data_IF_986714739467
#
_entry.id   IF_986714739467
#
_cell.length_a   1.000
_cell.length_b   1.000
_cell.length_c   1.000
_cell.angle_alpha   90.00
_cell.angle_beta   90.00
_cell.angle_gamma   90.00
#
_symmetry.space_group_name_H-M   'P 1'
#
loop_
_entity.id
_entity.type
_entity.pdbx_description
1 polymer ?
#
# COMPACT_ATOMS: atom_id res chain seq x y z
N UNK A 1 -63.78 29.98 -80.34
CA UNK A 1 -63.95 29.61 -79.31
C UNK A 1 -62.63 29.17 -78.04
N UNK A 2 -63.07 29.00 -77.27
CA UNK A 2 -62.23 29.23 -75.81
C UNK A 2 -61.69 28.28 -75.15
N UNK A 3 -60.20 28.33 -74.75
CA UNK A 3 -59.82 27.32 -73.69
C UNK A 3 -59.92 26.43 -73.23
N UNK A 4 -58.86 25.12 -73.07
CA UNK A 4 -58.53 24.96 -71.63
C UNK A 4 -56.93 24.92 -71.08
N UNK A 5 -56.94 25.16 -69.59
CA UNK A 5 -55.66 25.93 -69.09
C UNK A 5 -54.88 24.32 -68.75
N UNK A 6 -53.69 24.46 -68.35
CA UNK A 6 -52.55 24.41 -67.96
C UNK A 6 -52.56 23.01 -67.31
N UNK A 7 -52.01 21.97 -66.86
CA UNK A 7 -51.63 21.14 -66.03
C UNK A 7 -50.20 21.17 -65.62
N UNK A 8 -49.62 21.05 -64.46
CA UNK A 8 -48.21 21.54 -64.48
C UNK A 8 -47.34 20.13 -64.07
N UNK A 9 -46.11 20.60 -64.16
CA UNK A 9 -45.48 19.34 -64.10
C UNK A 9 -45.23 18.67 -62.88
N UNK A 10 -45.43 17.31 -62.44
CA UNK A 10 -45.31 17.19 -61.07
C UNK A 10 -43.40 16.90 -60.75
N UNK A 11 -43.31 18.30 -60.19
CA UNK A 11 -41.92 18.44 -59.42
C UNK A 11 -41.84 16.78 -58.35
N UNK A 12 -41.09 16.26 -59.19
CA UNK A 12 -40.67 15.02 -57.99
C UNK A 12 -39.81 15.25 -57.24
N UNK A 13 -39.69 15.64 -56.43
CA UNK A 13 -38.53 16.11 -55.08
C UNK A 13 -38.49 14.66 -54.79
N UNK A 14 -37.26 14.08 -54.56
CA UNK A 14 -36.94 12.98 -53.59
C UNK A 14 -37.02 13.21 -52.40
N UNK A 15 -38.03 12.67 -51.74
CA UNK A 15 -38.44 12.67 -50.14
C UNK A 15 -37.57 12.05 -49.41
N UNK A 16 -36.43 12.56 -49.38
CA UNK A 16 -35.18 11.47 -48.65
C UNK A 16 -36.39 11.01 -47.73
N UNK A 17 -37.00 11.31 -46.33
CA UNK A 17 -37.65 11.53 -45.56
C UNK A 17 -38.75 12.18 -44.96
N UNK A 18 -40.29 11.46 -45.58
CA UNK A 18 -41.23 12.43 -45.18
C UNK A 18 -42.03 11.91 -43.26
N UNK A 19 -42.39 12.86 -43.06
CA UNK A 19 -42.83 13.17 -41.84
C UNK A 19 -44.16 11.99 -41.79
N UNK A 20 -44.12 11.15 -40.82
CA UNK A 20 -44.57 9.94 -40.34
C UNK A 20 -44.23 8.67 -41.23
N UNK A 21 -42.89 8.48 -41.77
CA UNK A 21 -42.38 7.58 -42.01
C UNK A 21 -41.67 6.73 -41.41
N UNK A 22 -41.59 5.30 -41.01
CA UNK A 22 -40.42 4.38 -40.35
C UNK A 22 -38.85 5.33 -40.51
N UNK A 23 -38.70 5.87 -41.89
CA UNK A 23 -36.75 6.73 -41.67
C UNK A 23 -37.22 7.51 -40.73
N UNK A 24 -38.23 8.53 -40.86
CA UNK A 24 -37.80 9.55 -39.42
C UNK A 24 -37.77 9.00 -38.22
N UNK A 25 -38.65 8.42 -37.81
CA UNK A 25 -38.48 7.59 -36.33
C UNK A 25 -37.14 7.26 -36.00
N UNK A 26 -36.75 6.46 -36.94
CA UNK A 26 -35.64 6.11 -36.49
C UNK A 26 -34.44 6.78 -36.99
N UNK A 27 -34.07 7.94 -37.56
CA UNK A 27 -33.57 9.22 -37.81
C UNK A 27 -33.66 9.98 -36.76
N UNK A 28 -34.57 9.96 -35.66
CA UNK A 28 -34.49 10.54 -34.72
C UNK A 28 -34.01 9.80 -33.15
N UNK A 29 -33.83 8.66 -33.27
CA UNK A 29 -34.16 7.70 -32.03
C UNK A 29 -32.15 7.27 -32.00
N UNK A 30 -31.87 7.12 -33.14
CA UNK A 30 -30.41 6.56 -33.59
C UNK A 30 -29.44 7.24 -32.84
N UNK A 31 -29.34 8.67 -33.63
CA UNK A 31 -27.99 8.87 -33.20
C UNK A 31 -27.70 9.44 -31.21
N UNK A 32 -29.09 8.98 -30.65
CA UNK A 32 -29.14 9.33 -28.99
C UNK A 32 -28.64 7.90 -28.87
N UNK A 33 -28.96 6.66 -29.33
CA UNK A 33 -28.24 5.34 -28.87
C UNK A 33 -27.07 5.10 -29.23
N UNK A 34 -26.56 5.52 -30.47
CA UNK A 34 -25.19 5.50 -30.70
C UNK A 34 -24.45 6.45 -29.80
N UNK A 35 -24.68 7.14 -29.44
CA UNK A 35 -24.16 8.51 -28.56
C UNK A 35 -23.97 7.56 -27.09
N UNK A 36 -24.81 6.73 -26.15
CA UNK A 36 -25.22 6.79 -25.79
C UNK A 36 -24.67 5.25 -25.01
N UNK A 37 -24.23 4.16 -26.23
CA UNK A 37 -23.70 3.11 -26.46
C UNK A 37 -21.94 3.50 -26.55
N UNK A 38 -21.49 4.51 -27.36
CA UNK A 38 -19.89 4.62 -26.84
C UNK A 38 -20.05 5.63 -25.84
N UNK A 39 -20.60 6.84 -25.24
CA UNK A 39 -20.09 6.92 -23.88
C UNK A 39 -20.32 6.07 -22.65
N UNK A 40 -21.04 5.16 -22.88
CA UNK A 40 -20.95 3.84 -22.59
C UNK A 40 -20.04 2.76 -22.08
N UNK A 41 -19.30 2.70 -23.41
CA UNK A 41 -17.95 2.08 -23.97
C UNK A 41 -16.82 2.83 -23.17
N UNK A 42 -17.09 4.39 -23.50
CA UNK A 42 -15.93 4.94 -23.31
C UNK A 42 -15.77 5.09 -21.49
N UNK A 43 -16.90 5.27 -20.82
CA UNK A 43 -16.90 5.45 -19.36
C UNK A 43 -16.53 3.54 -18.99
N UNK A 44 -16.92 2.28 -19.68
CA UNK A 44 -16.27 1.70 -19.39
C UNK A 44 -14.71 1.21 -19.18
N UNK A 45 -14.12 1.96 -20.12
CA UNK A 45 -12.62 1.86 -20.29
C UNK A 45 -12.06 2.76 -19.43
N UNK A 46 -12.57 3.71 -19.32
CA UNK A 46 -11.88 4.76 -18.38
C UNK A 46 -11.89 4.32 -16.87
N UNK A 47 -13.54 3.73 -16.54
CA UNK A 47 -13.83 2.76 -15.47
C UNK A 47 -12.67 1.92 -14.92
N UNK A 48 -12.23 0.73 -15.89
CA UNK A 48 -11.21 -0.40 -16.09
C UNK A 48 -10.01 -0.07 -15.84
N UNK A 49 -9.41 1.35 -16.36
CA UNK A 49 -8.39 1.80 -15.96
C UNK A 49 -8.09 2.38 -14.99
N UNK A 50 -9.49 2.88 -14.15
CA UNK A 50 -9.18 3.69 -12.90
C UNK A 50 -9.13 2.07 -11.66
N UNK A 51 -9.49 1.38 -12.31
CA UNK A 51 -9.58 -0.24 -11.48
C UNK A 51 -7.60 -0.21 -11.06
N UNK A 52 -7.65 -0.71 -12.78
CA UNK A 52 -6.23 -0.91 -12.48
C UNK A 52 -5.33 -0.22 -11.57
N UNK A 53 -5.52 1.23 -11.99
CA UNK A 53 -4.94 2.13 -11.09
C UNK A 53 -4.70 1.86 -9.90
N UNK A 54 -5.87 2.08 -9.68
CA UNK A 54 -6.84 1.79 -8.02
C UNK A 54 -6.12 0.58 -7.64
N UNK A 55 -6.43 -0.42 -7.97
CA UNK A 55 -5.46 -1.99 -7.34
C UNK A 55 -4.03 -1.43 -7.45
N UNK A 56 -3.22 -1.29 -7.99
CA UNK A 56 -1.67 -0.54 -7.74
C UNK A 56 -1.58 -0.07 -6.80
N UNK A 57 -2.24 1.11 -6.79
CA UNK A 57 -1.99 2.08 -5.72
C UNK A 57 -2.14 1.46 -4.45
N UNK A 58 -3.26 1.14 -4.69
CA UNK A 58 -3.50 0.31 -3.13
C UNK A 58 -2.34 -0.86 -2.33
N UNK A 59 -1.59 -1.80 -3.29
CA UNK A 59 -0.64 -2.74 -3.49
C UNK A 59 0.50 -1.61 -2.60
N UNK A 60 1.19 -0.47 -3.90
CA UNK A 60 1.87 0.17 -3.38
C UNK A 60 1.43 1.09 -1.59
N UNK A 61 0.72 1.65 -1.34
CA UNK A 61 0.05 2.05 -0.42
C UNK A 61 1.04 1.12 0.72
N UNK A 62 0.21 0.07 0.59
CA UNK A 62 0.39 -1.69 1.46
C UNK A 62 2.00 -1.82 1.89
N UNK A 63 2.62 -1.84 0.87
CA UNK A 63 4.02 -1.61 0.68
C UNK A 63 4.73 -0.82 1.49
N UNK A 64 4.10 0.67 1.33
CA UNK A 64 5.11 1.47 1.93
C UNK A 64 4.69 1.61 3.24
N UNK A 65 3.51 1.08 3.94
CA UNK A 65 2.84 0.82 5.47
C UNK A 65 3.85 -0.09 5.84
N UNK A 66 4.26 -1.47 5.16
CA UNK A 66 5.32 -2.06 6.01
C UNK A 66 6.53 -1.95 5.37
N UNK A 67 7.18 -1.40 4.79
CA UNK A 67 8.35 -0.62 4.64
C UNK A 67 8.80 -0.04 5.80
N UNK A 68 7.73 1.23 6.02
CA UNK A 68 8.08 1.99 7.36
C UNK A 68 8.08 1.56 8.60
N UNK A 69 7.16 0.02 8.23
CA UNK A 69 7.35 -0.54 10.09
C UNK A 69 8.73 -1.34 10.35
N UNK A 70 9.32 -1.98 9.12
CA UNK A 70 10.61 -2.66 8.99
C UNK A 70 11.46 -2.10 9.15
N UNK A 71 11.27 -0.61 8.53
CA UNK A 71 12.69 0.46 8.54
C UNK A 71 12.96 0.74 10.18
N UNK A 72 11.67 1.31 10.78
CA UNK A 72 11.59 1.70 12.54
C UNK A 72 11.82 0.32 12.98
N UNK A 73 11.66 -0.93 12.51
CA UNK A 73 12.15 -1.72 13.79
C UNK A 73 14.16 -2.52 13.47
N UNK A 74 14.42 -2.19 12.36
CA UNK A 74 15.56 -2.35 11.68
C UNK A 74 16.67 -1.53 12.59
N UNK A 75 16.02 -0.08 12.43
CA UNK A 75 16.99 1.30 13.09
C UNK A 75 16.94 1.01 14.18
N UNK A 76 15.95 0.42 15.28
CA UNK A 76 15.90 0.27 16.45
C UNK A 76 16.95 -1.01 16.78
N UNK A 77 16.70 -1.57 16.08
CA UNK A 77 17.43 -2.85 16.51
C UNK A 77 19.40 -2.44 16.00
N UNK A 78 19.66 -1.67 14.95
CA UNK A 78 20.81 -1.16 14.34
C UNK A 78 21.67 -0.23 15.47
N UNK A 79 20.68 0.35 15.78
CA UNK A 79 20.57 1.59 17.29
C UNK A 79 21.36 0.58 18.48
N UNK A 80 20.54 -0.63 18.95
CA UNK A 80 20.75 -1.30 20.22
C UNK A 80 21.76 -1.68 20.06
N UNK A 81 22.84 -2.30 18.75
CA UNK A 81 24.45 -2.59 18.30
C UNK A 81 24.79 -2.05 18.47
N UNK A 82 24.66 -0.80 17.75
CA UNK A 82 25.87 0.20 17.63
C UNK A 82 26.56 1.00 18.88
N UNK A 83 25.12 1.63 19.33
CA UNK A 83 25.19 2.80 20.55
C UNK A 83 24.92 2.54 21.75
N UNK A 84 25.00 1.22 22.12
CA UNK A 84 24.26 -0.07 23.64
C UNK A 84 22.53 0.80 23.65
N UNK A 85 22.05 0.88 24.88
CA UNK A 85 21.25 0.71 24.43
C UNK A 85 20.45 2.51 25.55
N UNK A 86 21.45 3.02 26.08
CA UNK A 86 21.80 4.04 26.66
C UNK A 86 20.68 5.17 25.75
N UNK A 87 21.06 5.44 24.60
CA UNK A 87 19.96 6.50 24.04
C UNK A 87 18.63 6.36 23.32
N UNK A 88 18.17 5.17 23.72
CA UNK A 88 16.89 4.25 23.40
C UNK A 88 15.79 4.72 24.51
N UNK A 89 16.13 5.52 25.90
CA UNK A 89 15.28 5.30 26.80
C UNK A 89 13.88 6.00 26.55
N UNK A 90 13.21 6.11 26.23
CA UNK A 90 11.90 7.00 26.26
C UNK A 90 11.34 6.66 25.77
N UNK A 91 11.21 8.01 23.82
CA UNK A 91 10.58 7.89 23.23
C UNK A 91 10.49 6.96 22.23
N UNK A 92 11.70 6.42 21.23
CA UNK A 92 11.45 5.35 20.49
C UNK A 92 11.39 4.13 20.90
N UNK A 93 11.61 3.99 22.39
CA UNK A 93 10.93 2.29 22.77
C UNK A 93 9.29 2.40 22.65
N UNK A 94 8.81 3.83 23.38
CA UNK A 94 7.49 3.78 23.37
C UNK A 94 6.72 3.76 22.21
N UNK A 95 7.61 4.21 21.12
CA UNK A 95 6.93 4.45 19.98
C UNK A 95 6.42 2.81 18.93
N UNK A 96 8.17 2.42 19.10
CA UNK A 96 8.30 1.14 18.85
C UNK A 96 7.01 0.05 19.63
N UNK A 97 7.04 0.12 20.82
CA UNK A 97 5.34 -0.61 21.75
C UNK A 97 4.54 -0.42 21.36
N UNK A 98 4.53 0.56 20.87
CA UNK A 98 3.25 1.74 20.46
C UNK A 98 2.29 1.08 19.16
N UNK A 99 3.44 1.07 18.00
CA UNK A 99 3.00 0.04 16.74
C UNK A 99 3.06 -1.69 16.52
N UNK A 100 3.31 -1.85 17.95
CA UNK A 100 3.08 -3.63 17.87
C UNK A 100 1.32 -3.55 17.48
N UNK A 101 0.40 -3.32 17.55
CA UNK A 101 -0.45 -3.70 17.13
C UNK A 101 -0.63 -3.52 15.43
N UNK A 102 -0.02 -2.46 15.17
CA UNK A 102 -0.08 -2.25 13.43
C UNK A 102 0.55 -3.47 13.50
N UNK A 103 1.43 -3.56 13.63
CA UNK A 103 2.37 -4.65 13.66
C UNK A 103 2.26 -5.89 13.11
N UNK A 104 1.13 -6.17 14.02
CA UNK A 104 0.35 -7.77 14.01
C UNK A 104 -0.80 -7.71 12.59
N UNK A 105 -1.35 -6.50 13.00
CA UNK A 105 -2.06 -6.91 11.90
C UNK A 105 -1.70 -6.66 10.23
N UNK A 106 -0.75 -6.13 10.03
CA UNK A 106 -0.17 -5.81 8.70
C UNK A 106 0.92 -7.25 8.11
N UNK A 107 1.51 -7.68 9.20
CA UNK A 107 2.77 -9.21 9.28
C UNK A 107 1.62 -10.57 10.03
N UNK A 108 1.29 -9.90 10.69
CA UNK A 108 0.48 -11.43 11.50
C UNK A 108 1.24 -11.08 13.24
N UNK A 109 1.03 -12.53 13.91
CA UNK A 109 1.22 -12.63 15.19
C UNK A 109 2.65 -12.81 15.39
N UNK A 110 3.61 -13.60 14.36
CA UNK A 110 4.97 -14.32 14.08
C UNK A 110 5.81 -13.16 14.48
N UNK A 111 5.48 -12.08 13.66
CA UNK A 111 6.65 -10.82 13.79
C UNK A 111 6.53 -10.13 15.01
N UNK A 112 5.06 -9.65 15.21
CA UNK A 112 4.55 -9.15 16.65
C UNK A 112 5.46 -9.77 17.63
N UNK A 113 5.88 -10.88 17.59
CA UNK A 113 6.33 -11.79 18.89
C UNK A 113 7.54 -11.57 18.80
N UNK A 114 7.88 -11.34 17.49
CA UNK A 114 9.46 -11.09 17.47
C UNK A 114 9.66 -9.95 17.29
N UNK A 115 9.23 -9.01 17.43
CA UNK A 115 9.55 -7.28 17.77
C UNK A 115 9.26 -7.25 19.37
N UNK A 116 8.15 -8.20 20.06
CA UNK A 116 8.35 -8.04 21.08
C UNK A 116 9.39 -8.51 21.75
N UNK A 117 10.52 -9.41 21.77
CA UNK A 117 10.89 -10.37 21.70
C UNK A 117 12.60 -9.02 21.81
N UNK A 118 12.71 -8.82 20.46
CA UNK A 118 13.47 -6.83 20.76
C UNK A 118 13.53 -6.58 22.06
N UNK A 119 12.00 -6.22 22.41
CA UNK A 119 11.90 -4.77 23.22
C UNK A 119 12.64 -5.72 24.54
N UNK A 120 12.21 -6.99 24.79
CA UNK A 120 12.46 -7.20 26.01
C UNK A 120 13.92 -7.71 25.96
N UNK A 121 14.62 -7.98 24.79
CA UNK A 121 16.05 -7.86 24.76
C UNK A 121 16.79 -6.66 25.01
N UNK A 122 15.93 -5.71 24.36
CA UNK A 122 16.57 -4.47 24.61
C UNK A 122 16.92 -4.26 26.35
N UNK A 123 15.27 -4.16 26.81
CA UNK A 123 15.17 -3.49 28.43
C UNK A 123 16.31 -4.60 28.91
N UNK A 124 16.25 -6.12 28.50
CA UNK A 124 17.53 -6.93 29.42
C UNK A 124 18.72 -6.22 29.34
N UNK A 125 19.02 -5.93 28.13
CA UNK A 125 20.63 -5.11 27.92
C UNK A 125 20.63 -3.85 28.53
N UNK A 126 19.46 -3.00 29.07
CA UNK A 126 19.56 -1.98 29.91
C UNK A 126 19.49 -2.50 30.98
N UNK A 127 19.05 -3.10 31.91
CA UNK A 127 19.14 -3.51 33.24
C UNK A 127 20.83 -4.03 33.43
N UNK A 128 21.34 -4.86 32.29
CA UNK A 128 22.79 -4.95 32.66
C UNK A 128 23.65 -3.55 32.69
N UNK A 129 23.37 -2.57 31.52
CA UNK A 129 23.90 -1.52 31.51
C UNK A 129 23.96 -0.91 32.66
N UNK A 130 23.00 -0.51 33.25
CA UNK A 130 22.92 0.30 34.46
C UNK A 130 23.35 -0.27 35.82
N UNK A 131 23.09 -1.61 35.82
CA UNK A 131 23.54 -2.47 36.45
C UNK A 131 25.27 -2.32 36.48
N UNK A 132 26.45 -2.43 35.74
CA UNK A 132 27.44 -2.29 35.02
C UNK A 132 27.87 -0.77 35.37
N UNK A 133 27.10 0.76 34.79
CA UNK A 133 27.27 1.78 35.37
C UNK A 133 26.96 2.16 36.86
N UNK A 134 26.30 1.53 37.76
CA UNK A 134 26.20 1.04 39.21
C UNK A 134 27.49 1.07 39.87
N UNK A 135 28.08 -0.58 39.19
CA UNK A 135 29.47 -0.93 39.30
C UNK A 135 30.88 -0.06 38.95
N UNK A 136 30.72 1.20 38.64
CA UNK A 136 31.81 1.92 38.28
C UNK A 136 32.29 1.87 36.56
N UNK A 137 31.31 1.03 36.20
CA UNK A 137 31.55 0.51 34.27
C UNK A 137 31.98 -0.81 34.24
N UNK A 138 32.02 -1.22 35.61
CA UNK A 138 32.62 -2.92 35.28
C UNK A 138 31.25 -3.88 35.20
N UNK A 139 30.60 -4.70 34.44
CA UNK A 139 29.78 -5.34 34.05
C UNK A 139 30.28 -6.73 35.23
N UNK A 140 28.95 -7.11 36.12
CA UNK A 140 28.86 -8.59 37.55
C UNK A 140 29.31 -9.63 36.78
N UNK A 141 29.87 -10.37 37.28
CA UNK A 141 30.58 -11.39 36.26
C UNK A 141 29.59 -12.58 36.36
N UNK A 142 28.41 -12.52 37.04
CA UNK A 142 27.36 -12.95 36.53
C UNK A 142 26.13 -12.50 35.57
N UNK A 143 26.36 -11.11 35.09
CA UNK A 143 25.79 -11.21 33.83
C UNK A 143 26.42 -10.54 32.69
N UNK A 144 28.12 -10.59 32.66
CA UNK A 144 28.83 -10.42 31.41
C UNK A 144 28.54 -11.53 30.41
N UNK A 145 28.21 -12.77 30.66
CA UNK A 145 27.37 -13.71 29.81
C UNK A 145 26.56 -13.36 29.27
N UNK A 146 25.18 -13.34 29.47
CA UNK A 146 24.20 -12.57 29.11
C UNK A 146 24.46 -11.37 28.55
N UNK A 147 24.92 -10.55 28.66
CA UNK A 147 25.52 -9.17 28.24
C UNK A 147 26.10 -9.80 27.10
N UNK A 148 26.98 -10.37 26.57
CA UNK A 148 27.78 -10.97 25.67
C UNK A 148 26.56 -11.47 24.70
N UNK A 149 25.50 -11.94 24.89
CA UNK A 149 25.06 -13.07 24.39
C UNK A 149 24.29 -11.51 23.42
N UNK A 150 23.01 -11.38 24.21
CA UNK A 150 22.29 -9.78 23.63
C UNK A 150 23.11 -9.23 23.06
N UNK A 151 24.13 -8.37 22.83
CA UNK A 151 24.72 -7.62 22.34
C UNK A 151 25.29 -8.57 20.83
N UNK A 152 25.74 -9.62 21.08
CA UNK A 152 25.68 -10.97 19.66
C UNK A 152 24.72 -10.92 19.00
N UNK A 153 23.46 -11.23 19.53
CA UNK A 153 21.89 -11.47 19.29
C UNK A 153 21.71 -9.80 18.52
N UNK A 154 21.74 -8.46 18.98
CA UNK A 154 21.28 -7.40 18.38
C UNK A 154 22.21 -7.04 16.98
N UNK A 155 23.77 -7.77 16.93
CA UNK A 155 24.96 -7.40 15.84
C UNK A 155 23.98 -8.66 14.75
N UNK A 156 23.25 -9.71 15.48
CA UNK A 156 23.22 -10.43 14.10
C UNK A 156 21.80 -10.06 13.77
N UNK A 157 20.55 -9.50 14.28
CA UNK A 157 19.33 -9.03 13.99
C UNK A 157 19.62 -7.53 13.27
N UNK A 158 20.68 -6.79 13.92
CA UNK A 158 20.71 -5.72 12.84
C UNK A 158 21.50 -5.73 11.35
N UNK A 159 22.24 -6.92 11.59
CA UNK A 159 22.56 -7.47 10.28
C UNK A 159 22.11 -8.19 9.13
N UNK A 160 21.07 -9.19 9.88
CA UNK A 160 21.02 -9.63 8.77
C UNK A 160 18.98 -10.38 9.71
N UNK A 161 18.94 -10.59 10.89
CA UNK A 161 17.58 -11.47 10.90
C UNK A 161 16.40 -10.66 10.90
N UNK A 162 16.59 -9.26 11.38
CA UNK A 162 15.16 -8.14 10.62
C UNK A 162 15.14 -8.16 9.67
N UNK A 163 15.89 -8.03 8.32
CA UNK A 163 15.53 -8.01 7.20
C UNK A 163 14.95 -9.69 6.45
N UNK A 164 15.90 -11.02 7.40
CA UNK A 164 15.13 -12.40 6.87
C UNK A 164 13.78 -12.52 7.07
N UNK A 165 13.33 -12.18 8.42
CA UNK A 165 12.03 -12.17 9.32
C UNK A 165 10.78 -11.48 8.09
N UNK A 166 11.26 -10.13 7.92
CA UNK A 166 10.38 -9.63 7.48
C UNK A 166 10.28 -9.85 5.83
N UNK A 167 11.49 -9.73 5.29
CA UNK A 167 11.60 -10.04 3.86
C UNK A 167 10.31 -10.44 2.76
N UNK A 168 9.78 -11.93 4.07
CA UNK A 168 8.74 -12.87 3.17
C UNK A 168 7.67 -12.05 2.96
N UNK A 169 7.49 -10.57 3.51
CA UNK A 169 6.09 -9.93 3.50
C UNK A 169 6.43 -8.04 2.39
N UNK A 170 7.86 -7.78 2.02
CA UNK A 170 8.41 -6.99 1.78
C UNK A 170 8.81 -7.89 0.04
N UNK A 171 8.57 -8.66 -0.14
CA UNK A 171 8.62 -9.26 -1.30
C UNK A 171 7.78 -8.78 -2.73
N UNK A 172 8.23 -7.82 -3.46
CA UNK A 172 7.62 -6.87 -4.68
C UNK A 172 6.79 -8.66 -5.51
N UNK A 173 7.85 -9.03 -5.91
CA UNK A 173 7.47 -10.35 -6.73
C UNK A 173 6.45 -10.86 -6.91
N UNK A 174 5.64 -10.76 -5.42
CA UNK A 174 4.50 -11.64 -5.04
C UNK A 174 3.14 -11.14 -5.91
N UNK A 175 3.65 -9.26 -5.77
CA UNK A 175 2.27 -8.53 -6.22
C UNK A 175 2.59 -8.50 -7.55
N UNK A 176 3.01 -8.39 -8.65
CA UNK A 176 3.17 -8.75 -9.91
C UNK A 176 2.25 -8.70 -10.62
#
# INVERSE_FOLDING_TARGET
MPIPPVTPIPQIAPAICAEHTLCFEYAKGLPAAVVALLAAFIAATIAFRQYRVAKAKLNLDLFERRYELFDLVWDYASHVSHNGVGWLHGEQRIDLANTQPKIQFLFGPEIADYVHEILENSASLWTIEQATAANNGVTPPNLVERHTELTRWFTFEAASGVREKFGRYLDFQKWR
#
